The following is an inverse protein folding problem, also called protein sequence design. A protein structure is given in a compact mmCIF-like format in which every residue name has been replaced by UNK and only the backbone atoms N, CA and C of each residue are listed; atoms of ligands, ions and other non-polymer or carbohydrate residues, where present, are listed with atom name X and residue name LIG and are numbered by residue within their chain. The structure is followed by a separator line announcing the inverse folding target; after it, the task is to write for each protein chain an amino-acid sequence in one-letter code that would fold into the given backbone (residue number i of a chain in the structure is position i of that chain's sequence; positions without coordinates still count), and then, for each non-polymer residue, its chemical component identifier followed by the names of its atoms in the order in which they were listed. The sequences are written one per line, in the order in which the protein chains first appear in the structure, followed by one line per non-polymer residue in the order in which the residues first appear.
data_IF_651048407572
#
_entry.id   IF_651048407572
#
_cell.length_a   1.000
_cell.length_b   1.000
_cell.length_c   1.000
_cell.angle_alpha   90.00
_cell.angle_beta   90.00
_cell.angle_gamma   90.00
#
_symmetry.space_group_name_H-M   'P 1'
#
loop_
_entity.id
_entity.type
_entity.pdbx_description
1 polymer ?
#
# COMPACT_ATOMS: atom_id res chain seq x y z
N UNK A 1 -3.15 -40.63 -11.54
CA UNK A 1 -4.43 -40.85 -11.10
C UNK A 1 -3.26 -41.59 -9.57
N UNK A 2 -3.35 -40.27 -8.95
CA UNK A 2 -2.97 -40.88 -7.16
C UNK A 2 -3.25 -39.61 -6.37
N UNK A 3 -3.77 -39.99 -5.68
CA UNK A 3 -4.47 -38.71 -4.69
C UNK A 3 -3.53 -38.28 -3.51
N UNK A 4 -3.80 -36.85 -2.60
CA UNK A 4 -2.43 -36.13 -2.32
C UNK A 4 -3.44 -36.19 -0.81
N UNK A 5 -3.10 -36.79 0.24
CA UNK A 5 -4.24 -36.68 1.55
C UNK A 5 -3.38 -35.59 1.92
N UNK A 6 -4.03 -34.68 2.68
CA UNK A 6 -3.65 -33.66 3.41
C UNK A 6 -3.67 -33.97 4.98
N UNK A 7 -2.52 -34.32 5.93
CA UNK A 7 -2.33 -35.23 6.41
C UNK A 7 -2.54 -33.69 7.74
N UNK A 8 -3.75 -33.17 8.54
CA UNK A 8 -3.30 -32.44 9.86
C UNK A 8 -2.91 -33.19 11.01
N UNK A 9 -1.34 -32.46 11.39
CA UNK A 9 -0.79 -32.78 11.89
C UNK A 9 -0.98 -31.92 13.79
N UNK A 10 -1.62 -32.43 14.29
CA UNK A 10 -1.44 -31.75 16.12
C UNK A 10 -0.45 -31.76 16.93
N UNK A 11 0.31 -31.01 16.93
CA UNK A 11 1.82 -30.73 17.53
C UNK A 11 1.08 -30.75 19.30
N UNK A 12 1.11 -31.59 20.18
CA UNK A 12 1.68 -31.82 21.66
C UNK A 12 3.33 -31.21 22.26
N UNK A 13 2.92 -30.30 22.74
CA UNK A 13 4.07 -29.65 23.63
C UNK A 13 4.63 -30.91 24.66
N UNK A 14 5.89 -30.61 24.42
CA UNK A 14 6.74 -31.90 25.47
C UNK A 14 7.98 -30.81 26.20
N UNK A 15 7.62 -30.16 27.24
CA UNK A 15 8.49 -29.84 27.97
C UNK A 15 10.33 -30.19 28.28
N UNK A 16 11.57 -29.67 28.24
CA UNK A 16 12.30 -29.97 28.59
C UNK A 16 13.41 -29.46 29.16
N UNK A 17 13.57 -29.66 30.24
CA UNK A 17 14.96 -28.83 30.98
C UNK A 17 16.19 -29.42 30.61
N UNK A 18 17.03 -28.51 30.47
CA UNK A 18 18.45 -29.27 30.03
C UNK A 18 19.43 -27.51 30.43
N UNK A 19 20.15 -27.43 31.86
CA UNK A 19 21.02 -26.93 31.91
C UNK A 19 22.62 -26.75 31.37
N UNK A 20 23.01 -25.71 30.48
CA UNK A 20 24.71 -26.13 30.43
C UNK A 20 25.15 -24.28 30.42
N UNK A 21 26.21 -23.62 30.97
CA UNK A 21 26.76 -22.53 31.08
C UNK A 21 28.00 -22.69 30.45
N UNK A 22 27.92 -21.50 29.43
CA UNK A 22 29.33 -21.26 28.56
C UNK A 22 29.33 -19.89 28.51
N UNK A 23 30.50 -19.15 29.02
CA UNK A 23 30.67 -17.54 29.28
C UNK A 23 31.18 -17.26 27.41
N UNK A 24 30.04 -16.05 26.85
CA UNK A 24 30.61 -15.58 25.55
C UNK A 24 30.70 -14.50 26.24
N UNK A 25 31.56 -13.12 25.36
CA UNK A 25 31.82 -11.71 26.33
C UNK A 25 30.79 -10.77 25.22
N UNK A 26 30.48 -9.65 25.92
CA UNK A 26 29.20 -8.77 25.46
C UNK A 26 29.44 -8.34 24.00
N UNK A 27 28.64 -8.91 23.08
CA UNK A 27 28.59 -8.35 21.78
C UNK A 27 28.06 -6.94 22.17
N UNK A 28 28.42 -5.69 21.28
CA UNK A 28 27.95 -4.50 21.05
C UNK A 28 26.89 -4.27 20.64
N UNK A 29 25.51 -3.62 21.10
CA UNK A 29 24.32 -3.71 20.50
C UNK A 29 24.64 -2.77 19.20
N UNK A 30 23.68 -4.38 18.67
CA UNK A 30 23.53 -3.72 17.55
C UNK A 30 22.63 -2.50 17.65
N UNK A 31 22.94 -1.36 16.92
CA UNK A 31 22.29 -0.16 16.56
C UNK A 31 20.90 -0.04 15.69
N UNK A 32 19.90 -0.05 16.16
CA UNK A 32 18.70 -0.09 15.39
C UNK A 32 19.02 1.10 14.80
N UNK A 33 18.41 1.23 13.25
CA UNK A 33 18.42 1.76 12.08
C UNK A 33 17.48 3.11 12.59
N UNK A 34 18.10 4.34 13.07
CA UNK A 34 17.29 5.67 13.42
C UNK A 34 16.48 6.01 12.37
N UNK A 35 15.09 5.70 12.38
CA UNK A 35 14.30 6.27 11.50
C UNK A 35 14.18 7.67 10.94
N UNK A 36 15.43 7.98 9.74
CA UNK A 36 15.35 9.23 9.18
C UNK A 36 14.61 10.19 9.19
N UNK A 37 14.09 11.00 10.05
CA UNK A 37 13.52 12.43 10.46
C UNK A 37 13.03 13.16 8.76
N UNK A 38 12.11 13.78 8.26
CA UNK A 38 11.79 14.64 7.26
C UNK A 38 12.43 15.84 7.36
N UNK A 39 12.88 16.58 6.69
CA UNK A 39 13.35 17.67 7.76
C UNK A 39 12.34 18.55 6.00
N UNK A 40 12.88 18.41 4.88
CA UNK A 40 12.07 19.56 4.25
C UNK A 40 11.35 18.51 2.74
N UNK A 41 10.56 19.10 2.52
CA UNK A 41 9.58 18.55 0.87
C UNK A 41 10.30 19.48 -0.49
N UNK A 42 10.78 18.59 -1.24
CA UNK A 42 11.29 19.25 -2.68
C UNK A 42 10.46 18.46 -3.53
N UNK A 43 10.77 19.79 -4.66
CA UNK A 43 10.34 18.87 -5.99
C UNK A 43 11.21 19.32 -7.00
N UNK A 44 11.87 18.32 -7.51
CA UNK A 44 12.89 18.30 -8.71
C UNK A 44 11.91 17.93 -10.54
N UNK A 45 12.36 19.03 -10.81
CA UNK A 45 11.84 19.17 -12.11
C UNK A 45 13.00 18.45 -13.86
N UNK A 46 12.87 17.88 -14.34
CA UNK A 46 13.57 17.61 -15.21
C UNK A 46 13.05 17.32 -16.54
N UNK A 47 13.11 18.32 -17.57
CA UNK A 47 12.38 18.84 -18.54
C UNK A 47 11.19 19.21 -18.31
N UNK A 48 9.95 18.48 -18.84
CA UNK A 48 8.67 18.32 -18.78
C UNK A 48 7.93 17.62 -17.44
N UNK A 49 8.69 16.97 -16.72
CA UNK A 49 8.16 16.26 -15.73
C UNK A 49 8.87 16.41 -14.51
N UNK A 50 7.78 17.01 -13.21
CA UNK A 50 8.17 17.22 -12.01
C UNK A 50 7.79 15.92 -11.21
N UNK A 51 9.22 15.62 -10.17
CA UNK A 51 8.85 14.74 -9.51
C UNK A 51 8.94 15.23 -7.86
N UNK A 52 8.44 14.75 -7.32
CA UNK A 52 8.19 14.84 -5.71
C UNK A 52 9.15 14.05 -4.87
N UNK A 53 9.72 14.77 -3.55
CA UNK A 53 10.84 14.16 -2.95
C UNK A 53 11.01 14.37 -1.78
N UNK A 54 11.89 14.27 -1.18
CA UNK A 54 12.45 14.70 0.34
C UNK A 54 13.89 14.45 0.69
N UNK A 55 14.03 15.80 1.68
CA UNK A 55 15.05 15.28 2.53
C UNK A 55 14.96 15.50 3.73
N UNK A 56 16.01 14.46 4.31
CA UNK A 56 16.53 13.36 5.70
C UNK A 56 16.65 14.46 6.52
N UNK A 57 16.50 15.08 7.82
CA UNK A 57 16.89 15.67 8.54
C UNK A 57 18.61 15.28 9.60
N UNK A 58 19.40 15.62 8.70
CA UNK A 58 20.69 15.26 8.89
C UNK A 58 21.10 16.70 8.77
N UNK A 59 22.84 17.11 9.09
CA UNK A 59 23.51 18.44 8.50
C UNK A 59 23.77 18.43 7.22
N UNK A 60 23.98 17.92 6.51
CA UNK A 60 24.45 17.45 5.33
C UNK A 60 23.24 18.00 3.89
N UNK A 61 21.83 17.17 4.34
CA UNK A 61 20.54 17.44 4.16
C UNK A 61 20.50 19.29 3.87
N UNK A 62 20.50 19.67 5.53
CA UNK A 62 20.01 20.99 6.00
C UNK A 62 20.81 22.01 5.67
N UNK A 63 22.12 21.98 4.75
CA UNK A 63 23.25 22.85 4.16
C UNK A 63 22.39 23.12 2.56
N UNK A 64 22.28 21.55 2.06
CA UNK A 64 21.54 21.52 0.58
C UNK A 64 20.07 22.07 0.55
N UNK A 65 19.17 22.03 1.58
CA UNK A 65 18.00 22.38 1.92
C UNK A 65 18.26 24.20 1.79
N UNK A 66 19.36 24.79 2.50
CA UNK A 66 19.46 26.33 2.28
C UNK A 66 20.11 27.03 1.29
N UNK A 67 20.43 26.38 0.02
CA UNK A 67 20.77 26.43 -1.03
C UNK A 67 19.92 26.42 -1.73
N UNK A 68 18.66 25.86 -2.11
CA UNK A 68 17.33 25.65 -2.41
C UNK A 68 16.54 27.25 -2.75
N UNK A 69 16.43 27.39 -4.19
CA UNK A 69 15.98 26.37 -5.51
C UNK A 69 17.89 26.57 -6.12
N UNK A 70 18.34 25.42 -6.84
CA UNK A 70 18.58 25.04 -7.36
C UNK A 70 18.58 24.59 -8.68
N UNK A 71 19.17 24.95 -9.96
CA UNK A 71 19.06 24.47 -10.99
C UNK A 71 20.67 24.21 -11.47
N UNK A 72 21.37 22.61 -11.53
CA UNK A 72 21.87 21.96 -11.84
C UNK A 72 22.15 21.07 -13.12
N UNK A 73 22.74 20.85 -14.02
CA UNK A 73 23.26 19.97 -14.94
C UNK A 73 23.77 18.56 -14.55
N UNK A 74 23.08 17.78 -15.32
CA UNK A 74 23.22 15.98 -14.84
C UNK A 74 24.14 15.60 -15.70
N UNK A 75 25.16 14.87 -15.01
CA UNK A 75 26.18 14.09 -16.02
C UNK A 75 25.66 12.30 -15.16
N UNK A 76 26.33 11.26 -15.92
CA UNK A 76 26.50 9.68 -15.55
C UNK A 76 27.54 9.37 -14.96
N UNK A 77 27.70 9.48 -13.62
CA UNK A 77 29.26 8.80 -13.04
C UNK A 77 29.39 7.32 -12.95
N UNK A 78 28.18 7.14 -13.48
CA UNK A 78 28.05 5.13 -13.92
C UNK A 78 27.19 5.11 -15.00
N UNK A 79 27.09 4.28 -15.69
CA UNK A 79 26.06 3.74 -16.76
C UNK A 79 24.91 3.26 -16.28
N UNK A 80 23.96 3.15 -16.67
CA UNK A 80 22.70 2.60 -16.28
C UNK A 80 22.50 2.65 -14.61
N UNK A 81 23.37 3.69 -13.90
CA UNK A 81 22.95 3.30 -12.48
C UNK A 81 22.45 4.73 -11.56
N UNK A 82 22.88 5.23 -11.92
CA UNK A 82 22.43 7.02 -11.42
C UNK A 82 23.07 7.93 -12.04
N UNK A 83 21.85 9.18 -11.84
CA UNK A 83 22.49 10.62 -12.50
C UNK A 83 23.19 11.18 -11.32
N UNK A 84 23.89 12.34 -11.60
CA UNK A 84 25.15 12.89 -10.51
C UNK A 84 24.50 14.37 -11.05
N UNK A 85 24.96 15.47 -9.67
CA UNK A 85 25.52 16.83 -10.25
C UNK A 85 26.30 17.51 -9.07
N UNK A 86 27.43 17.82 -9.40
CA UNK A 86 28.07 19.18 -8.91
C UNK A 86 27.57 19.81 -7.89
N UNK A 87 28.45 20.34 -6.80
CA UNK A 87 28.05 21.86 -6.04
C UNK A 87 28.84 22.15 -6.52
N UNK A 88 29.05 23.74 -6.36
CA UNK A 88 30.22 24.95 -6.40
C UNK A 88 31.14 25.02 -4.93
N UNK A 89 29.89 24.52 -4.04
CA UNK A 89 30.93 24.93 -2.52
C UNK A 89 30.51 22.88 -2.03
N UNK A 90 31.59 22.80 -1.18
CA UNK A 90 30.92 21.15 -0.41
C UNK A 90 29.66 21.55 0.42
N UNK A 91 29.19 20.79 0.43
CA UNK A 91 28.40 20.27 2.17
C UNK A 91 29.06 19.65 3.26
N UNK A 92 28.47 20.23 4.61
CA UNK A 92 28.65 19.60 5.94
C UNK A 92 28.90 18.03 5.46
N UNK A 93 29.57 17.04 5.93
CA UNK A 93 29.98 15.72 5.95
C UNK A 93 30.21 15.59 7.57
N UNK A 94 28.94 15.67 8.26
CA UNK A 94 28.89 15.15 9.72
C UNK A 94 27.85 14.03 9.44
N UNK A 95 27.14 13.52 8.78
CA UNK A 95 26.57 11.99 8.59
C UNK A 95 26.98 10.78 8.44
N UNK A 96 26.64 9.92 8.97
CA UNK A 96 27.27 8.73 8.57
C UNK A 96 27.73 8.32 7.18
N UNK A 97 28.87 7.41 6.48
CA UNK A 97 28.72 7.01 5.73
C UNK A 97 28.21 5.60 5.22
N UNK A 98 27.39 5.28 4.01
CA UNK A 98 26.90 3.80 3.63
C UNK A 98 27.45 4.02 2.09
N UNK A 99 27.43 2.73 1.83
CA UNK A 99 27.09 2.13 0.35
C UNK A 99 25.69 1.20 0.29
N UNK A 100 24.81 1.42 1.25
CA UNK A 100 23.92 1.01 0.69
C UNK A 100 23.15 2.24 0.08
N UNK A 101 22.15 2.17 -0.93
CA UNK A 101 21.52 3.33 -1.20
C UNK A 101 20.14 1.73 -1.89
N UNK A 102 19.27 2.96 -2.09
CA UNK A 102 17.74 2.42 -2.44
C UNK A 102 17.43 3.54 -4.20
N UNK A 103 16.79 3.00 -4.72
CA UNK A 103 16.05 3.41 -5.75
C UNK A 103 15.14 4.76 -5.64
N UNK A 104 15.68 5.96 -6.13
CA UNK A 104 15.10 7.42 -5.65
C UNK A 104 15.99 7.83 -4.81
N UNK A 105 16.86 7.71 -4.28
CA UNK A 105 17.69 7.75 -3.32
C UNK A 105 18.54 9.27 -3.73
N UNK A 106 18.45 10.22 -2.86
CA UNK A 106 19.43 11.48 -2.94
C UNK A 106 20.64 11.31 -1.81
N UNK A 107 22.14 10.97 -2.83
CA UNK A 107 23.40 10.65 -1.61
C UNK A 107 24.11 11.85 -2.42
N UNK A 108 24.79 12.51 -0.91
CA UNK A 108 25.88 13.14 -1.11
C UNK A 108 27.43 12.56 -1.26
N UNK A 109 28.57 12.66 -2.06
CA UNK A 109 29.26 12.27 -1.92
C UNK A 109 30.95 13.55 -1.83
N UNK A 110 31.51 13.69 -0.71
CA UNK A 110 32.05 14.49 -0.10
C UNK A 110 33.48 14.83 -0.90
N UNK A 111 34.07 13.65 -1.67
CA UNK A 111 35.42 13.66 -1.90
C UNK A 111 35.06 14.36 -3.88
N UNK A 112 34.14 14.82 -3.72
CA UNK A 112 34.10 15.46 -5.35
C UNK A 112 32.51 15.93 -5.11
N UNK A 113 32.65 16.85 -4.67
CA UNK A 113 31.21 17.86 -3.95
C UNK A 113 29.89 17.75 -4.66
N UNK A 114 29.31 16.44 -5.10
CA UNK A 114 28.39 16.01 -5.82
C UNK A 114 27.34 15.45 -5.11
N UNK A 115 25.89 16.17 -5.66
CA UNK A 115 24.96 14.88 -5.04
C UNK A 115 24.30 13.91 -6.53
N UNK A 116 24.09 12.49 -5.69
CA UNK A 116 23.70 11.63 -6.81
C UNK A 116 21.89 11.06 -7.13
N UNK A 117 21.58 11.03 -8.22
CA UNK A 117 20.23 10.52 -7.83
C UNK A 117 20.33 8.93 -8.51
N UNK A 118 19.88 8.12 -7.59
CA UNK A 118 19.74 6.70 -8.03
C UNK A 118 18.73 6.23 -8.92
N UNK A 119 18.57 6.10 -10.32
CA UNK A 119 17.23 5.52 -10.92
C UNK A 119 17.29 4.21 -11.42
N UNK A 120 18.66 3.22 -10.87
CA UNK A 120 18.50 1.81 -11.06
C UNK A 120 19.08 1.18 -10.17
N UNK A 121 18.58 0.10 -9.40
CA UNK A 121 19.21 -0.94 -8.52
C UNK A 121 20.17 -2.11 -8.85
N UNK A 122 20.25 -2.30 -9.78
CA UNK A 122 21.58 -2.85 -10.78
C UNK A 122 22.80 -3.81 -9.42
N UNK A 123 23.22 -2.73 -8.87
CA UNK A 123 23.93 -2.92 -7.84
C UNK A 123 23.98 -3.05 -6.71
N UNK A 124 24.62 -4.04 -6.29
CA UNK A 124 24.50 -4.23 -4.78
C UNK A 124 24.74 -2.99 -3.77
N UNK A 125 25.64 -2.42 -3.87
CA UNK A 125 26.17 -0.93 -3.42
C UNK A 125 26.66 -0.11 -4.17
N UNK A 126 26.57 1.48 -3.51
CA UNK A 126 27.67 2.57 -4.46
C UNK A 126 28.81 2.07 -4.32
N UNK A 127 29.73 2.55 -5.72
CA UNK A 127 30.98 3.11 -6.29
C UNK A 127 32.09 3.24 -4.87
N UNK A 128 31.39 4.55 -4.17
CA UNK A 128 31.95 4.84 -3.49
C UNK A 128 31.26 5.16 -2.11
N UNK A 129 31.47 5.25 -0.59
CA UNK A 129 30.61 5.80 0.45
C UNK A 129 30.35 7.05 -0.03
N UNK A 130 28.94 7.15 0.18
CA UNK A 130 28.41 8.57 0.56
C UNK A 130 27.23 8.54 1.57
N UNK A 131 27.05 9.51 2.10
CA UNK A 131 26.07 10.25 2.44
C UNK A 131 24.27 10.34 2.14
N UNK A 132 23.54 9.43 2.57
CA UNK A 132 21.94 9.66 2.43
C UNK A 132 21.52 10.87 2.83
N UNK A 133 20.87 11.99 2.14
CA UNK A 133 20.28 13.00 2.21
C UNK A 133 18.91 13.16 2.24
N UNK A 134 18.32 12.06 1.16
CA UNK A 134 17.18 12.66 0.70
C UNK A 134 16.39 11.33 -0.24
N UNK A 135 15.68 11.64 -0.62
CA UNK A 135 14.72 10.18 -1.80
C UNK A 135 13.67 11.34 -2.71
N UNK A 136 13.52 10.96 -3.50
CA UNK A 136 12.71 10.95 -4.87
C UNK A 136 11.26 10.26 -4.29
N UNK A 137 10.47 10.58 -4.19
CA UNK A 137 9.45 9.67 -3.68
C UNK A 137 7.95 9.53 -5.39
N UNK A 138 8.35 10.05 -6.09
CA UNK A 138 8.10 9.99 -7.46
C UNK A 138 8.99 8.76 -8.11
N UNK A 139 8.48 8.03 -9.63
CA UNK A 139 9.23 7.45 -9.96
C UNK A 139 9.78 8.01 -10.93
N UNK A 140 11.34 7.41 -11.10
CA UNK A 140 12.85 7.73 -11.20
C UNK A 140 12.62 7.21 -12.33
N UNK A 141 11.92 6.87 -13.45
CA UNK A 141 11.94 6.27 -14.76
C UNK A 141 12.55 7.51 -15.67
N UNK A 142 12.30 8.83 -15.28
CA UNK A 142 12.63 9.80 -16.47
C UNK A 142 14.33 10.42 -16.68
N UNK A 143 14.95 9.27 -15.74
CA UNK A 143 16.64 9.96 -15.53
C UNK A 143 17.00 8.27 -16.35
N UNK A 144 16.38 7.52 -16.33
CA UNK A 144 16.96 6.61 -17.87
C UNK A 144 17.42 7.38 -18.87
N UNK A 145 16.21 8.13 -19.29
CA UNK A 145 16.63 8.93 -20.66
C UNK A 145 17.21 10.22 -20.65
N UNK A 146 16.93 10.96 -19.78
CA UNK A 146 17.21 12.01 -19.34
C UNK A 146 18.72 12.71 -18.74
N UNK A 147 19.38 13.15 -19.46
CA UNK A 147 20.06 14.02 -18.84
C UNK A 147 20.78 15.37 -18.85
N UNK A 148 19.44 16.27 -18.93
CA UNK A 148 19.93 17.66 -19.05
C UNK A 148 19.64 18.58 -17.68
N UNK A 149 19.41 19.55 -17.75
CA UNK A 149 19.81 20.04 -16.35
C UNK A 149 18.25 20.25 -15.62
N UNK A 150 18.72 20.09 -14.64
CA UNK A 150 17.35 19.77 -13.29
C UNK A 150 17.09 21.16 -12.50
N UNK A 151 15.77 21.50 -12.29
CA UNK A 151 15.36 22.71 -10.96
C UNK A 151 14.92 21.99 -9.72
N UNK A 152 16.02 21.48 -8.79
CA UNK A 152 15.46 21.61 -7.20
C UNK A 152 15.28 22.42 -6.50
N UNK A 153 13.64 22.87 -6.21
CA UNK A 153 13.07 23.83 -5.44
C UNK A 153 12.80 22.91 -4.16
N UNK A 154 12.24 24.04 -2.97
CA UNK A 154 11.48 23.34 -1.75
C UNK A 154 10.10 23.61 -2.26
N UNK A 155 9.15 22.55 -2.20
CA UNK A 155 7.92 22.75 -2.48
C UNK A 155 7.32 23.83 -1.69
N UNK A 156 6.52 24.59 -2.57
CA UNK A 156 5.63 25.35 -2.13
C UNK A 156 4.61 25.12 -1.17
N UNK A 157 4.66 25.54 0.17
CA UNK A 157 3.80 25.40 1.41
C UNK A 157 2.85 25.97 1.05
N UNK A 158 1.55 25.28 0.27
CA UNK A 158 0.07 25.66 0.66
C UNK A 158 0.41 25.63 2.03
N UNK A 159 -0.86 26.70 2.28
CA UNK A 159 -0.35 27.16 4.13
C UNK A 159 -0.60 25.84 4.93
N UNK A 160 -0.26 26.33 5.84
CA UNK A 160 -0.07 24.64 7.02
C UNK A 160 -0.75 24.50 7.56
N UNK A 161 -1.16 23.50 6.77
CA UNK A 161 -1.75 22.00 7.78
C UNK A 161 -0.85 21.27 8.06
N UNK A 162 -1.02 21.57 9.87
CA UNK A 162 0.13 20.71 10.06
C UNK A 162 0.36 19.06 9.81
N UNK A 163 1.58 18.75 8.98
CA UNK A 163 1.90 18.10 8.17
C UNK A 163 2.54 16.88 9.22
N UNK A 164 1.35 15.94 9.77
CA UNK A 164 1.45 14.59 9.69
C UNK A 164 0.65 14.08 8.82
N UNK A 165 0.42 14.31 7.75
CA UNK A 165 -0.16 13.75 6.58
C UNK A 165 0.51 12.63 5.70
N UNK A 166 0.21 11.31 6.09
CA UNK A 166 0.93 10.11 5.36
C UNK A 166 1.60 9.46 6.60
N UNK A 167 1.49 9.99 7.76
CA UNK A 167 2.17 8.80 9.03
C UNK A 167 0.15 8.07 9.56
N UNK A 168 0.11 6.76 9.87
CA UNK A 168 -0.44 6.11 10.54
C UNK A 168 -0.82 6.29 11.77
N UNK A 169 -1.50 6.94 12.50
CA UNK A 169 -2.28 6.90 13.77
C UNK A 169 -1.19 5.74 15.00
N UNK A 170 -0.67 5.86 16.14
CA UNK A 170 -0.25 4.58 16.32
C UNK A 170 -1.45 3.59 16.98
N UNK A 171 -2.39 4.27 17.06
CA UNK A 171 -3.86 4.17 17.26
C UNK A 171 -4.73 4.33 16.70
N UNK A 172 -5.54 3.04 16.35
CA UNK A 172 -6.99 3.05 15.21
C UNK A 172 -8.23 4.39 16.00
N UNK A 173 -8.45 5.17 15.57
CA UNK A 173 -9.39 6.31 15.40
C UNK A 173 -10.51 5.78 15.15
N UNK A 174 -11.47 5.84 16.22
CA UNK A 174 -12.74 5.70 16.84
C UNK A 174 -13.45 6.96 15.48
N UNK A 175 -14.29 6.32 15.06
CA UNK A 175 -15.59 6.74 14.16
C UNK A 175 -15.93 7.85 14.76
N UNK A 176 -15.78 9.41 14.27
CA UNK A 176 -15.88 10.59 15.05
C UNK A 176 -18.07 9.94 15.16
N UNK A 177 -18.40 10.90 16.20
CA UNK A 177 -19.43 10.78 16.77
C UNK A 177 -20.42 12.02 15.78
N UNK A 178 -21.65 11.25 15.34
CA UNK A 178 -22.46 12.13 14.08
C UNK A 178 -22.61 11.48 12.60
N UNK A 179 -20.92 10.74 12.28
CA UNK A 179 -20.81 10.18 11.09
C UNK A 179 -21.55 9.54 10.61
N UNK A 180 -22.21 8.41 11.21
CA UNK A 180 -23.64 7.57 11.12
C UNK A 180 -24.64 8.07 10.43
N UNK A 181 -24.68 9.20 10.64
CA UNK A 181 -25.92 10.64 10.33
C UNK A 181 -25.62 10.82 8.97
N UNK A 182 -26.01 10.99 7.93
CA UNK A 182 -26.57 11.85 6.76
C UNK A 182 -25.34 12.85 6.45
N UNK A 183 -24.54 13.10 6.03
CA UNK A 183 -23.67 14.20 5.69
C UNK A 183 -24.62 15.69 4.96
N UNK A 184 -23.99 17.15 4.87
CA UNK A 184 -24.64 18.01 4.15
C UNK A 184 -23.79 17.51 3.03
N UNK A 185 -22.65 17.12 2.15
CA UNK A 185 -22.14 16.53 1.41
C UNK A 185 -22.36 15.18 1.20
N UNK A 186 -23.19 14.32 0.19
CA UNK A 186 -23.40 13.02 0.06
C UNK A 186 -23.32 12.65 -1.12
N UNK A 187 -21.86 11.49 -1.17
CA UNK A 187 -22.00 10.77 -2.71
C UNK A 187 -22.96 9.62 -2.42
N UNK A 188 -23.02 9.27 -3.77
CA UNK A 188 -24.01 8.47 -3.83
C UNK A 188 -23.66 6.96 -4.38
N UNK A 189 -24.77 6.01 -4.17
CA UNK A 189 -23.76 4.11 -4.39
C UNK A 189 -24.80 4.03 -5.80
N UNK A 190 -23.98 4.08 -7.09
CA UNK A 190 -25.12 3.08 -8.13
C UNK A 190 -24.52 1.67 -8.12
N UNK A 191 -25.51 0.81 -9.06
CA UNK A 191 -25.59 -0.74 -9.55
C UNK A 191 -24.39 -0.75 -10.58
N UNK A 192 -23.31 -1.38 -10.37
CA UNK A 192 -22.66 -2.03 -11.73
C UNK A 192 -23.11 -3.48 -11.77
N UNK A 193 -23.55 -3.53 -13.29
CA UNK A 193 -23.40 -5.06 -13.51
C UNK A 193 -22.83 -5.34 -14.54
N UNK A 194 -22.03 -6.85 -14.48
CA UNK A 194 -20.90 -6.94 -15.39
C UNK A 194 -21.16 -8.58 -15.59
N UNK A 195 -20.46 -8.99 -16.75
CA UNK A 195 -20.64 -10.32 -17.13
C UNK A 195 -19.09 -11.05 -16.47
N UNK A 196 -18.88 -12.03 -16.52
CA UNK A 196 -17.99 -12.65 -15.79
C UNK A 196 -18.31 -14.72 -16.52
N UNK A 197 -17.33 -15.25 -15.76
CA UNK A 197 -17.25 -16.70 -15.96
C UNK A 197 -17.70 -17.05 -14.37
N UNK A 198 -18.27 -18.76 -14.71
CA UNK A 198 -18.00 -19.42 -13.14
C UNK A 198 -16.56 -19.44 -12.93
N UNK A 199 -16.70 -19.34 -11.56
CA UNK A 199 -15.26 -19.63 -10.73
C UNK A 199 -14.14 -20.76 -10.59
N UNK A 200 -14.89 -21.56 -11.14
CA UNK A 200 -13.78 -23.31 -10.80
C UNK A 200 -13.33 -23.44 -11.97
N UNK A 201 -14.22 -23.14 -13.16
CA UNK A 201 -14.30 -23.32 -14.46
C UNK A 201 -14.39 -22.13 -15.70
N UNK A 202 -13.18 -21.00 -14.84
CA UNK A 202 -12.69 -19.23 -15.49
C UNK A 202 -12.68 -19.70 -16.75
N UNK A 203 -11.50 -20.69 -16.64
CA UNK A 203 -10.24 -20.57 -17.59
C UNK A 203 -11.30 -21.27 -19.18
N UNK A 204 -12.05 -22.17 -18.63
CA UNK A 204 -12.98 -23.38 -19.43
C UNK A 204 -14.19 -22.23 -20.28
N UNK A 205 -14.36 -21.09 -19.96
CA UNK A 205 -15.30 -20.41 -19.79
C UNK A 205 -16.87 -21.04 -20.67
N UNK A 206 -17.32 -22.37 -19.59
CA UNK A 206 -18.55 -23.00 -18.78
C UNK A 206 -19.46 -22.65 -19.02
N UNK A 207 -19.13 -21.89 -18.03
CA UNK A 207 -20.31 -21.11 -17.15
C UNK A 207 -20.75 -19.56 -17.44
N UNK A 208 -21.29 -18.86 -17.77
CA UNK A 208 -21.03 -17.49 -18.45
C UNK A 208 -22.30 -17.20 -16.57
N UNK A 209 -21.82 -15.80 -16.26
CA UNK A 209 -22.44 -15.36 -14.75
C UNK A 209 -22.71 -13.71 -15.46
N UNK A 210 -23.95 -13.22 -14.86
CA UNK A 210 -24.03 -12.07 -14.38
C UNK A 210 -24.07 -11.79 -13.58
N UNK A 211 -23.20 -10.72 -12.92
CA UNK A 211 -22.87 -10.28 -11.33
C UNK A 211 -23.38 -9.03 -11.05
N UNK A 212 -23.24 -8.53 -10.32
CA UNK A 212 -23.74 -6.91 -9.12
C UNK A 212 -22.21 -6.53 -8.53
N UNK A 213 -22.08 -5.36 -8.58
CA UNK A 213 -21.40 -4.62 -7.58
C UNK A 213 -22.10 -3.52 -7.18
N UNK A 214 -21.58 -2.72 -6.28
CA UNK A 214 -22.47 -1.62 -5.84
C UNK A 214 -21.03 -1.04 -5.76
N UNK A 215 -21.25 0.40 -6.10
CA UNK A 215 -19.79 1.49 -6.64
C UNK A 215 -20.62 2.72 -5.79
N UNK A 216 -19.67 3.19 -4.52
CA UNK A 216 -19.76 4.79 -4.16
C UNK A 216 -19.01 5.76 -5.09
N UNK A 217 -19.77 6.61 -5.79
CA UNK A 217 -19.04 8.07 -5.78
C UNK A 217 -18.90 8.97 -5.18
N UNK A 218 -17.91 10.06 -4.46
CA UNK A 218 -17.82 10.76 -3.87
C UNK A 218 -19.05 12.03 -4.36
N UNK A 219 -19.25 12.81 -3.16
CA UNK A 219 -20.17 14.05 -3.46
C UNK A 219 -19.17 15.10 -4.61
N UNK A 220 -20.07 15.69 -5.75
CA UNK A 220 -19.15 16.20 -6.63
C UNK A 220 -18.43 15.84 -7.54
N UNK A 221 -19.34 14.12 -8.12
CA UNK A 221 -17.87 13.12 -8.58
C UNK A 221 -18.39 13.98 -10.15
N UNK A 222 -16.94 13.90 -10.82
CA UNK A 222 -16.98 14.81 -11.94
C UNK A 222 -15.94 13.51 -12.67
N UNK A 223 -16.66 13.35 -14.03
CA UNK A 223 -16.19 12.29 -14.89
C UNK A 223 -14.88 12.79 -15.76
N UNK A 224 -14.52 14.10 -16.08
CA UNK A 224 -13.53 14.89 -16.52
C UNK A 224 -12.43 14.73 -15.37
N UNK A 225 -12.83 14.46 -14.67
CA UNK A 225 -11.40 14.22 -13.48
C UNK A 225 -11.04 12.53 -12.90
N UNK A 226 -9.65 11.94 -12.64
CA UNK A 226 -9.56 10.64 -12.10
C UNK A 226 -9.81 10.56 -10.63
N UNK A 227 -9.74 9.39 -10.83
CA UNK A 227 -10.16 9.14 -9.26
C UNK A 227 -9.46 7.81 -8.77
N UNK A 228 -8.74 7.83 -7.34
CA UNK A 228 -8.95 6.55 -7.45
C UNK A 228 -9.57 5.81 -6.85
N UNK A 229 -9.73 4.07 -6.92
CA UNK A 229 -10.39 2.95 -7.05
C UNK A 229 -10.13 2.53 -5.51
N UNK A 230 -10.85 2.26 -5.01
CA UNK A 230 -10.68 0.97 -3.90
C UNK A 230 -11.22 -0.23 -3.42
N UNK A 231 -11.23 -1.43 -3.91
CA UNK A 231 -12.62 -2.62 -3.87
C UNK A 231 -12.24 -3.23 -2.32
N UNK A 232 -13.46 -3.21 -1.88
CA UNK A 232 -14.16 -3.49 -0.53
C UNK A 232 -14.38 -5.15 -0.53
N UNK A 233 -13.77 -5.96 -0.53
CA UNK A 233 -14.57 -7.86 -0.12
C UNK A 233 -15.13 -7.64 0.71
N UNK A 234 -16.11 -8.10 0.67
CA UNK A 234 -17.29 -8.39 1.73
C UNK A 234 -16.66 -10.03 3.03
N UNK A 235 -17.07 -10.07 3.92
CA UNK A 235 -16.61 -11.00 4.63
C UNK A 235 -17.30 -12.60 4.39
N UNK A 236 -17.58 -13.64 5.20
CA UNK A 236 -18.45 -14.93 5.50
C UNK A 236 -19.86 -14.37 5.67
N UNK A 237 -21.05 -15.01 5.04
CA UNK A 237 -22.11 -14.89 5.24
C UNK A 237 -22.85 -13.25 4.89
N UNK A 238 -22.00 -13.25 3.86
CA UNK A 238 -22.43 -11.73 3.50
C UNK A 238 -22.29 -11.18 1.80
N UNK A 239 -22.63 -10.61 1.65
CA UNK A 239 -22.59 -10.46 -0.13
C UNK A 239 -21.84 -8.69 -0.32
N UNK A 240 -22.04 -8.44 -2.06
CA UNK A 240 -22.31 -6.94 -2.09
C UNK A 240 -22.46 -5.21 -1.75
N UNK A 241 -23.79 -5.95 -0.74
CA UNK A 241 -24.41 -4.78 -0.06
C UNK A 241 -24.26 -4.95 1.56
N UNK A 242 -23.27 -5.40 1.90
CA UNK A 242 -23.09 -6.07 3.25
C UNK A 242 -22.62 -4.36 3.69
N UNK A 243 -21.65 -3.61 3.28
CA UNK A 243 -20.91 -2.99 3.71
C UNK A 243 -21.76 -1.28 3.70
N UNK A 244 -22.34 -1.36 2.74
CA UNK A 244 -22.54 0.24 2.44
C UNK A 244 -24.16 0.35 1.87
N UNK A 245 -24.89 -0.92 1.67
CA UNK A 245 -25.61 -1.31 1.71
C UNK A 245 -25.99 -0.65 0.23
N UNK A 246 -27.90 0.09 -0.57
CA UNK A 246 -27.56 0.30 -1.59
C UNK A 246 -28.15 1.03 -2.27
N UNK A 247 -28.55 1.45 -3.24
CA UNK A 247 -29.17 3.10 -3.56
C UNK A 247 -30.29 3.64 -2.90
N UNK A 248 -31.20 2.51 -2.63
CA UNK A 248 -32.56 2.92 -2.43
C UNK A 248 -32.32 2.50 -0.68
N UNK A 249 -31.82 2.24 -0.32
CA UNK A 249 -31.18 1.36 1.39
C UNK A 249 -29.53 1.47 1.37
N UNK A 250 -29.33 3.05 1.77
CA UNK A 250 -28.01 3.53 2.12
C UNK A 250 -27.28 2.65 3.37
N UNK A 251 -26.41 2.17 3.94
CA UNK A 251 -26.14 1.43 5.68
C UNK A 251 -25.15 3.00 6.21
N UNK A 252 -25.01 2.94 7.05
CA UNK A 252 -24.70 4.15 7.76
C UNK A 252 -23.14 3.89 7.62
N UNK A 253 -22.28 3.41 6.87
CA UNK A 253 -21.15 3.22 7.16
C UNK A 253 -20.98 4.54 5.30
N UNK A 254 -21.85 4.35 4.50
CA UNK A 254 -21.72 5.23 3.65
C UNK A 254 -21.83 6.89 4.12
N UNK A 255 -22.67 6.94 4.92
CA UNK A 255 -22.43 8.13 5.90
C UNK A 255 -21.08 8.40 6.39
N UNK A 256 -20.31 7.53 7.51
CA UNK A 256 -19.27 7.65 7.67
C UNK A 256 -17.83 8.33 6.62
N UNK A 257 -18.53 7.73 5.31
CA UNK A 257 -17.41 8.01 4.18
C UNK A 257 -17.40 9.67 3.29
N UNK A 258 -18.82 9.62 3.63
CA UNK A 258 -19.15 11.06 3.22
C UNK A 258 -18.78 11.91 4.32
N UNK A 259 -18.73 11.96 5.30
CA UNK A 259 -18.13 12.79 6.38
C UNK A 259 -16.89 12.68 6.68
N UNK A 260 -16.28 11.59 6.23
CA UNK A 260 -14.77 11.58 6.34
C UNK A 260 -14.09 12.85 5.05
N UNK A 261 -14.79 12.27 3.66
CA UNK A 261 -14.63 13.09 2.81
C UNK A 261 -14.82 14.38 2.52
N UNK A 262 -16.08 15.17 3.12
CA UNK A 262 -16.69 16.68 4.14
C UNK A 262 -15.49 17.21 4.50
N UNK A 263 -14.85 16.38 5.69
CA UNK A 263 -14.32 17.35 6.48
C UNK A 263 -13.04 16.96 6.54
N UNK A 264 -12.30 16.47 5.29
CA UNK A 264 -10.88 16.70 4.76
C UNK A 264 -10.00 15.53 4.97
N UNK A 265 -10.48 14.57 5.57
CA UNK A 265 -9.73 13.05 6.48
C UNK A 265 -9.76 11.79 5.39
N UNK A 266 -10.38 12.26 4.18
CA UNK A 266 -10.09 10.81 3.36
C UNK A 266 -10.47 11.87 2.48
N UNK A 267 -9.54 11.59 1.55
CA UNK A 267 -9.28 11.87 -0.29
C UNK A 267 -10.73 11.40 -1.31
N UNK A 268 -11.38 11.98 -1.98
CA UNK A 268 -12.58 11.75 -2.84
C UNK A 268 -12.09 10.52 -3.42
N UNK A 269 -12.46 9.16 -3.17
CA UNK A 269 -12.23 7.85 -3.87
C UNK A 269 -12.99 7.27 -4.60
N UNK A 270 -12.99 6.83 -5.53
CA UNK A 270 -14.47 5.60 -6.14
C UNK A 270 -14.02 4.73 -5.04
N UNK A 271 -15.18 3.73 -4.38
CA UNK A 271 -15.40 2.42 -3.22
C UNK A 271 -15.95 1.63 -4.56
N UNK A 272 -15.79 0.24 -4.50
CA UNK A 272 -16.28 -0.80 -5.02
C UNK A 272 -16.34 -1.73 -4.22
N UNK A 273 -17.33 -2.14 -3.79
CA UNK A 273 -18.39 -3.46 -2.99
C UNK A 273 -18.79 -4.33 -3.99
N UNK A 274 -17.36 -5.13 -4.41
CA UNK A 274 -17.57 -6.53 -4.90
C UNK A 274 -18.49 -7.81 -4.60
N UNK A 275 -18.87 -9.07 -5.16
CA UNK A 275 -18.98 -9.96 -4.74
C UNK A 275 -17.95 -11.22 -5.10
N UNK A 276 -17.36 -12.09 -3.98
CA UNK A 276 -16.53 -13.35 -4.97
C UNK A 276 -17.68 -14.76 -4.46
N UNK A 277 -19.04 -14.42 -3.57
CA UNK A 277 -20.36 -15.33 -4.34
C UNK A 277 -20.28 -15.56 -6.12
N UNK A 278 -20.22 -16.94 -5.95
CA UNK A 278 -20.42 -17.60 -7.27
C UNK A 278 -21.77 -17.83 -7.73
N UNK A 279 -22.15 -19.08 -7.78
CA UNK A 279 -23.32 -19.07 -8.41
C UNK A 279 -24.45 -19.00 -7.49
N UNK A 280 -24.27 -18.67 -6.42
CA UNK A 280 -25.53 -18.56 -5.18
C UNK A 280 -24.96 -17.63 -4.27
N UNK A 281 -26.02 -16.48 -3.97
CA UNK A 281 -25.65 -15.24 -3.29
C UNK A 281 -25.43 -15.74 -1.85
N UNK A 282 -25.81 -17.04 -1.37
CA UNK A 282 -25.48 -17.44 0.17
C UNK A 282 -24.17 -18.31 -0.04
N UNK A 283 -22.96 -18.58 -1.28
CA UNK A 283 -21.89 -19.22 -1.47
C UNK A 283 -21.00 -18.97 -0.18
N UNK A 284 -20.81 -17.37 0.28
CA UNK A 284 -20.00 -16.73 1.11
C UNK A 284 -20.55 -17.88 2.88
N UNK A 285 -21.74 -18.18 3.00
CA UNK A 285 -22.08 -18.71 4.24
C UNK A 285 -21.37 -20.32 4.37
N UNK A 286 -20.72 -20.95 3.71
CA UNK A 286 -19.72 -21.63 3.63
C UNK A 286 -18.34 -21.63 3.66
N UNK A 287 -17.69 -21.81 4.72
CA UNK A 287 -16.46 -21.54 5.22
C UNK A 287 -15.46 -22.19 3.67
N UNK A 288 -15.54 -23.66 3.78
CA UNK A 288 -14.83 -23.90 2.84
C UNK A 288 -15.03 -23.80 0.99
N UNK A 289 -16.06 -23.50 0.61
CA UNK A 289 -16.42 -23.16 -0.26
C UNK A 289 -15.90 -21.67 -0.38
N UNK A 290 -16.12 -20.27 0.47
CA UNK A 290 -15.76 -19.00 0.78
C UNK A 290 -13.55 -19.14 0.57
N UNK A 291 -13.38 -19.70 1.24
CA UNK A 291 -12.00 -19.88 0.99
C UNK A 291 -11.61 -20.11 -0.22
N UNK A 292 -12.12 -21.38 -0.90
CA UNK A 292 -12.16 -21.27 -2.32
C UNK A 292 -12.44 -20.63 -3.62
N UNK A 293 -13.61 -19.86 -3.34
CA UNK A 293 -14.00 -18.56 -3.80
C UNK A 293 -12.86 -17.86 -3.83
N UNK A 294 -12.49 -17.20 -2.97
CA UNK A 294 -11.82 -16.13 -2.67
C UNK A 294 -10.64 -16.26 -3.22
N UNK A 295 -9.89 -17.33 -3.33
CA UNK A 295 -8.36 -17.96 -3.72
C UNK A 295 -8.44 -17.89 -5.26
N UNK A 296 -9.94 -17.96 -5.82
CA UNK A 296 -10.28 -17.50 -7.62
C UNK A 296 -10.59 -16.07 -7.99
N UNK A 297 -10.99 -15.54 -6.55
CA UNK A 297 -11.76 -14.35 -7.42
C UNK A 297 -10.49 -13.14 -8.20
N UNK A 298 -9.57 -13.54 -8.09
CA UNK A 298 -8.69 -12.82 -8.87
C UNK A 298 -8.83 -12.69 -10.50
N UNK A 299 -9.36 -13.99 -10.83
CA UNK A 299 -9.42 -14.33 -12.30
C UNK A 299 -10.64 -12.90 -13.06
N UNK A 300 -12.22 -13.08 -12.25
CA UNK A 300 -12.87 -12.44 -11.96
C UNK A 300 -12.44 -10.61 -12.17
N UNK A 301 -11.80 -10.85 -11.02
CA UNK A 301 -11.58 -9.40 -10.59
C UNK A 301 -10.79 -8.15 -11.92
N UNK A 302 -9.55 -9.19 -12.16
CA UNK A 302 -8.61 -8.33 -13.17
C UNK A 302 -9.29 -8.29 -14.48
N UNK A 303 -10.25 -9.67 -15.55
CA UNK A 303 -10.02 -9.80 -16.63
C UNK A 303 -12.05 -9.35 -16.56
N UNK A 304 -12.69 -8.98 -15.61
CA UNK A 304 -14.07 -8.61 -15.71
C UNK A 304 -14.51 -7.72 -14.86
N UNK A 305 -14.10 -7.39 -13.44
CA UNK A 305 -14.69 -6.60 -13.05
C UNK A 305 -13.85 -5.24 -12.98
N UNK A 306 -12.75 -5.17 -12.62
CA UNK A 306 -11.99 -3.48 -12.93
C UNK A 306 -12.24 -3.12 -14.31
N UNK A 307 -11.78 -3.63 -15.59
CA UNK A 307 -12.48 -3.14 -16.69
C UNK A 307 -13.94 -2.70 -16.83
N UNK A 308 -14.53 -3.35 -15.93
CA UNK A 308 -16.52 -2.93 -16.23
C UNK A 308 -16.56 -1.51 -15.40
N UNK A 309 -15.93 -1.86 -14.32
CA UNK A 309 -15.44 -0.46 -13.38
C UNK A 309 -14.64 0.82 -13.97
N UNK A 310 -13.49 0.60 -14.45
CA UNK A 310 -12.87 1.63 -15.25
C UNK A 310 -13.07 2.12 -16.67
N UNK A 311 -14.14 1.32 -17.16
CA UNK A 311 -14.51 1.96 -18.25
C UNK A 311 -15.69 2.74 -18.04
N UNK A 312 -16.76 2.52 -16.99
CA UNK A 312 -17.41 3.36 -16.59
C UNK A 312 -16.91 4.64 -16.02
N UNK A 313 -16.00 4.54 -15.19
CA UNK A 313 -15.84 5.80 -14.22
C UNK A 313 -14.43 6.34 -14.52
N UNK A 314 -14.41 7.53 -14.25
CA UNK A 314 -13.53 8.30 -14.77
C UNK A 314 -12.55 7.84 -12.94
N UNK A 315 -10.52 6.71 -14.15
CA UNK A 315 -10.20 6.71 -13.02
C UNK A 315 -8.66 6.90 -13.80
N UNK A 316 -7.93 6.71 -12.66
CA UNK A 316 -6.42 6.98 -13.29
C UNK A 316 -6.09 6.07 -14.84
N UNK A 317 -6.54 5.06 -14.54
CA UNK A 317 -6.55 4.26 -16.02
C UNK A 317 -6.66 4.68 -17.45
N UNK A 318 -5.90 5.12 -18.36
CA UNK A 318 -6.09 5.63 -19.56
C UNK A 318 -6.94 4.84 -20.40
N UNK A 319 -6.77 3.50 -20.18
CA UNK A 319 -7.79 2.62 -20.96
C UNK A 319 -7.66 1.21 -20.14
N UNK A 320 -8.85 0.64 -20.65
CA UNK A 320 -8.87 -0.77 -19.64
C UNK A 320 -8.21 -2.34 -20.82
N UNK A 321 -7.05 -2.04 -21.24
CA UNK A 321 -6.60 -3.18 -21.56
C UNK A 321 -5.71 -3.29 -20.33
N UNK A 322 -5.17 -4.80 -19.96
CA UNK A 322 -4.19 -5.32 -19.45
C UNK A 322 -2.77 -4.35 -19.21
N UNK A 323 -2.69 -3.71 -19.89
CA UNK A 323 -1.20 -2.69 -19.69
C UNK A 323 -1.90 -1.27 -19.31
N UNK A 324 -2.56 -1.06 -19.67
CA UNK A 324 -3.44 0.85 -19.49
C UNK A 324 -3.66 0.44 -17.88
N UNK A 325 -4.57 -0.89 -16.91
CA UNK A 325 -4.83 -1.24 -16.20
C UNK A 325 -3.11 -1.61 -15.14
N UNK A 326 -2.85 -1.65 -15.50
CA UNK A 326 -1.33 -2.49 -14.76
C UNK A 326 -0.66 -0.84 -15.12
N UNK A 327 -0.87 -0.27 -15.60
CA UNK A 327 0.15 1.60 -15.85
C UNK A 327 -0.60 2.11 -14.59
N UNK A 328 -1.96 1.86 -14.19
CA UNK A 328 -2.60 3.22 -13.43
C UNK A 328 -2.74 2.25 -11.75
N UNK A 329 -1.68 1.12 -11.54
CA UNK A 329 -1.95 -0.05 -10.49
C UNK A 329 -1.45 0.96 -9.22
N UNK A 330 -1.02 1.62 -9.46
CA UNK A 330 -0.66 2.76 -7.94
C UNK A 330 -1.86 3.82 -7.38
N UNK A 331 -3.10 3.80 -8.28
CA UNK A 331 -4.61 4.37 -7.98
C UNK A 331 -4.98 3.10 -7.58
N UNK A 332 -4.89 1.76 -7.30
CA UNK A 332 -5.81 1.06 -6.65
C UNK A 332 -5.43 0.34 -5.62
N UNK A 333 -6.39 0.41 -4.73
CA UNK A 333 -6.27 -0.55 -3.63
C UNK A 333 -7.30 -1.52 -3.52
N UNK A 334 -6.86 -2.66 -2.79
CA UNK A 334 -7.97 -4.27 -2.33
C UNK A 334 -8.29 -4.32 -0.76
N UNK A 335 -9.48 -4.58 -0.35
CA UNK A 335 -9.33 -4.47 0.94
C UNK A 335 -10.60 -5.82 1.49
N UNK A 336 -10.46 -6.06 2.80
CA UNK A 336 -11.50 -6.37 3.31
C UNK A 336 -11.34 -7.27 4.44
N UNK A 337 -12.44 -7.81 5.42
CA UNK A 337 -12.57 -7.81 6.69
C UNK A 337 -12.56 -9.41 6.88
N UNK A 338 -12.09 -9.98 7.66
CA UNK A 338 -12.69 -11.55 7.76
C UNK A 338 -12.25 -12.67 6.78
N UNK A 339 -13.11 -12.96 6.01
CA UNK A 339 -12.78 -13.51 4.63
C UNK A 339 -12.69 -12.66 3.60
N UNK A 340 -12.99 -11.30 3.81
CA UNK A 340 -12.91 -10.45 2.86
C UNK A 340 -11.18 -10.37 2.96
N UNK A 341 -10.57 -10.35 4.36
CA UNK A 341 -8.76 -10.38 4.73
C UNK A 341 -7.92 -11.73 3.32
N UNK A 342 -8.96 -12.08 3.71
CA UNK A 342 -8.42 -13.99 2.81
C UNK A 342 -8.36 -13.60 1.21
N UNK A 343 -9.57 -13.05 0.99
CA UNK A 343 -9.73 -12.70 -0.54
C UNK A 343 -8.51 -11.09 -0.71
N UNK A 344 -8.28 -10.31 -0.06
CA UNK A 344 -7.25 -9.80 0.04
C UNK A 344 -6.06 -9.98 0.20
N UNK A 345 -5.30 -11.02 0.83
CA UNK A 345 -4.35 -12.22 0.71
C UNK A 345 -4.04 -12.55 -0.61
N UNK A 346 -5.20 -13.26 -1.16
CA UNK A 346 -5.12 -14.05 -2.79
C UNK A 346 -4.96 -12.75 -3.79
N UNK A 347 -5.85 -11.31 -3.46
CA UNK A 347 -5.83 -10.42 -4.42
C UNK A 347 -3.88 -10.10 -4.37
N UNK A 348 -2.97 -9.99 -3.25
CA UNK A 348 -2.14 -9.85 -3.28
C UNK A 348 -1.48 -11.07 -3.74
N UNK A 349 -1.71 -11.73 -3.99
CA UNK A 349 -1.01 -13.40 -4.54
C UNK A 349 -0.77 -13.46 -6.08
N UNK A 350 -1.42 -12.94 -6.58
CA UNK A 350 -1.94 -13.17 -7.93
C UNK A 350 -2.30 -11.85 -8.44
N UNK A 351 -2.71 -11.01 -7.88
CA UNK A 351 -2.72 -9.36 -8.71
C UNK A 351 -1.76 -8.04 -8.49
N UNK A 352 -0.89 -8.82 -7.83
CA UNK A 352 0.04 -7.01 -7.61
C UNK A 352 0.38 -5.91 -8.85
N UNK A 353 0.04 -6.59 -9.58
CA UNK A 353 -0.02 -6.34 -11.27
C UNK A 353 -1.29 -4.87 -11.44
N UNK A 354 -1.83 -5.10 -10.50
CA UNK A 354 -3.25 -4.09 -10.80
C UNK A 354 -3.60 -3.86 -9.14
N UNK A 355 -2.63 -3.59 -8.68
CA UNK A 355 -2.76 -3.19 -6.91
C UNK A 355 -1.73 -2.52 -6.19
N UNK A 356 -1.84 -1.36 -5.47
CA UNK A 356 -0.39 -1.28 -5.09
C UNK A 356 -0.91 -1.31 -3.17
N UNK A 357 -2.02 -1.36 -3.10
CA UNK A 357 -2.78 -0.69 -1.40
C UNK A 357 -3.35 -2.26 -1.51
N UNK A 358 -2.88 -2.42 -0.30
CA UNK A 358 -3.86 -3.72 0.07
C UNK A 358 -4.47 -3.61 1.70
N UNK A 359 -5.39 -3.75 1.82
CA UNK A 359 -6.07 -3.64 3.94
C UNK A 359 -6.63 -5.02 4.12
N UNK A 360 -5.95 -5.35 4.54
CA UNK A 360 -5.94 -7.17 4.91
C UNK A 360 -6.82 -6.86 6.51
N UNK A 361 -7.80 -7.03 6.84
CA UNK A 361 -8.78 -6.90 8.52
C UNK A 361 -8.92 -8.52 9.04
N UNK A 362 -8.71 -9.08 10.18
CA UNK A 362 -8.80 -10.21 10.81
C UNK A 362 -9.22 -11.20 9.97
N UNK A 363 -7.93 -11.52 9.48
CA UNK A 363 -8.23 -12.67 8.36
C UNK A 363 -7.06 -12.78 7.99
N UNK A 364 -5.93 -14.19 8.58
CA UNK A 364 -4.78 -14.64 7.88
C UNK A 364 -4.98 -15.43 6.78
N UNK A 365 -3.95 -15.92 6.15
CA UNK A 365 -3.47 -16.19 4.53
C UNK A 365 -2.62 -17.59 5.03
N UNK A 366 -1.60 -17.02 5.40
CA UNK A 366 0.05 -17.74 6.07
C UNK A 366 0.58 -17.13 7.27
N UNK A 367 1.36 -18.16 7.79
CA UNK A 367 1.97 -18.04 8.86
C UNK A 367 3.53 -18.06 8.82
N UNK A 368 3.91 -18.59 7.47
CA UNK A 368 5.01 -18.07 6.31
C UNK A 368 5.23 -17.18 6.04
N UNK A 369 6.19 -16.09 6.65
CA UNK A 369 6.79 -14.92 5.65
C UNK A 369 7.39 -15.03 4.81
N UNK A 370 8.16 -15.79 4.84
CA UNK A 370 9.51 -15.89 3.72
C UNK A 370 8.56 -16.80 2.42
N UNK A 371 7.62 -17.30 2.53
CA UNK A 371 6.66 -17.59 1.65
C UNK A 371 5.71 -16.77 1.12
N UNK A 372 5.05 -15.28 2.12
CA UNK A 372 4.47 -14.38 1.77
C UNK A 372 5.21 -13.62 1.02
N UNK A 373 6.95 -13.25 1.31
CA UNK A 373 7.78 -12.35 0.13
C UNK A 373 7.85 -13.21 -0.44
N UNK A 374 7.53 -15.12 -1.05
CA UNK A 374 7.97 -15.06 -2.44
C UNK A 374 7.13 -15.02 -3.42
N UNK A 375 6.14 -14.67 -2.97
CA UNK A 375 4.67 -14.36 -3.51
C UNK A 375 4.53 -12.77 -4.87
N UNK A 376 4.97 -11.80 -3.77
CA UNK A 376 6.01 -10.42 -4.85
C UNK A 376 6.68 -10.98 -5.28
N UNK A 377 7.71 -11.51 -5.10
CA UNK A 377 9.02 -11.53 -5.94
C UNK A 377 8.59 -12.50 -6.95
N UNK A 378 7.78 -13.22 -7.10
CA UNK A 378 7.24 -14.07 -8.33
C UNK A 378 6.71 -13.26 -9.56
N UNK A 379 5.79 -12.32 -9.01
CA UNK A 379 5.51 -11.38 -9.63
C UNK A 379 6.37 -10.58 -10.09
N UNK A 380 7.41 -10.09 -9.59
CA UNK A 380 8.70 -9.52 -9.82
C UNK A 380 8.24 -8.00 -8.85
N UNK A 381 7.60 -7.91 -8.43
CA UNK A 381 7.48 -6.71 -7.08
C UNK A 381 8.80 -6.77 -5.87
N UNK A 382 9.01 -5.86 -5.31
CA UNK A 382 9.71 -5.34 -4.54
C UNK A 382 9.33 -4.67 -3.07
N UNK A 383 9.74 -4.64 -2.07
CA UNK A 383 9.44 -4.16 -0.64
C UNK A 383 8.97 -2.70 -1.17
N UNK A 384 9.12 -1.47 -2.08
CA UNK A 384 8.33 -0.26 -2.83
C UNK A 384 7.79 -0.56 -2.78
N UNK A 385 7.05 -1.40 -4.12
CA UNK A 385 6.12 -1.49 -4.79
C UNK A 385 4.50 -1.43 -3.95
N UNK A 386 4.47 -1.67 -3.21
CA UNK A 386 3.03 -2.29 -2.51
C UNK A 386 3.26 -1.21 -0.94
N UNK A 387 2.30 -1.24 -0.42
CA UNK A 387 1.58 -0.89 0.81
C UNK A 387 0.53 -1.65 1.48
N UNK A 388 0.63 -2.36 2.78
CA UNK A 388 -0.18 -3.09 3.09
C UNK A 388 -0.63 -2.67 4.93
N UNK A 389 -2.01 -2.10 4.74
CA UNK A 389 -2.74 -1.52 5.93
C UNK A 389 -3.43 -2.87 6.87
N UNK A 390 -2.65 -3.14 7.87
CA UNK A 390 -3.67 -4.88 8.46
C UNK A 390 -3.89 -4.20 10.12
N UNK A 391 -5.28 -4.82 10.66
CA UNK A 391 -5.83 -4.53 11.81
C UNK A 391 -6.54 -5.21 12.07
N UNK A 392 -6.59 -5.35 13.48
CA UNK A 392 -7.37 -6.48 14.14
C UNK A 392 -7.29 -6.15 15.39
N UNK A 393 -8.56 -6.57 16.22
CA UNK A 393 -9.34 -6.39 17.50
C UNK A 393 -8.94 -7.54 18.20
N UNK A 394 -7.68 -6.96 19.76
CA UNK A 394 -7.62 -7.97 20.86
C UNK A 394 -8.28 -9.00 21.06
N UNK A 395 -9.55 -8.76 20.99
CA UNK A 395 -10.38 -9.64 21.54
C UNK A 395 -11.38 -10.75 20.04
N UNK A 396 -10.74 -10.58 19.10
CA UNK A 396 -11.44 -11.19 17.76
C UNK A 396 -10.78 -12.57 17.88
N UNK A 397 -11.34 -13.54 17.11
CA UNK A 397 -11.23 -14.81 17.34
C UNK A 397 -10.27 -14.79 16.37
N UNK A 398 -10.10 -14.42 15.29
CA UNK A 398 -8.94 -14.62 14.27
C UNK A 398 -7.67 -13.80 14.55
N UNK A 399 -7.26 -12.98 15.98
CA UNK A 399 -6.20 -12.04 16.45
C UNK A 399 -5.30 -12.87 16.60
N UNK A 400 -5.31 -13.90 17.02
CA UNK A 400 -3.90 -15.01 17.29
C UNK A 400 -3.40 -15.26 16.05
N UNK A 401 -4.26 -15.86 14.78
CA UNK A 401 -3.58 -16.23 13.75
C UNK A 401 -3.13 -14.49 12.92
N UNK A 402 -4.25 -13.99 12.80
CA UNK A 402 -3.54 -13.11 12.20
C UNK A 402 -2.69 -11.77 12.40
N UNK A 403 -2.15 -12.11 13.95
CA UNK A 403 -1.15 -10.97 14.54
C UNK A 403 0.05 -12.03 14.24
N UNK A 404 0.51 -13.21 14.41
CA UNK A 404 1.15 -14.17 14.11
C UNK A 404 1.54 -14.28 12.38
N UNK A 405 0.99 -14.33 12.07
CA UNK A 405 1.14 -14.05 10.05
C UNK A 405 2.23 -12.64 9.78
N UNK A 406 1.56 -11.66 10.46
CA UNK A 406 1.98 -10.40 10.57
C UNK A 406 3.29 -10.19 11.03
N UNK A 407 3.76 -10.59 12.21
CA UNK A 407 4.93 -10.67 13.08
C UNK A 407 5.95 -11.80 12.46
N UNK A 408 5.53 -13.14 11.51
CA UNK A 408 6.52 -13.94 10.72
C UNK A 408 6.92 -12.73 9.47
N UNK A 409 5.93 -12.39 9.05
CA UNK A 409 6.14 -11.54 7.95
C UNK A 409 7.19 -10.51 8.17
N UNK A 410 7.12 -10.10 9.30
CA UNK A 410 8.42 -8.75 9.84
C UNK A 410 9.60 -9.64 9.97
N UNK A 411 9.54 -10.60 10.59
CA UNK A 411 10.27 -11.48 11.24
C UNK A 411 11.27 -12.59 10.19
N UNK A 412 10.52 -13.27 9.50
CA UNK A 412 11.06 -14.23 8.53
C UNK A 412 11.33 -13.93 7.46
N UNK A 413 11.20 -12.66 7.04
CA UNK A 413 11.28 -12.18 5.15
C UNK A 413 12.55 -11.69 4.48
N UNK A 414 13.73 -12.00 5.86
CA UNK A 414 14.84 -11.10 5.07
C UNK A 414 14.84 -9.53 5.14
N UNK A 415 14.13 -8.96 5.91
CA UNK A 415 13.88 -7.28 5.78
C UNK A 415 12.63 -7.06 4.47
N UNK A 416 11.63 -7.94 3.92
CA UNK A 416 11.03 -7.61 2.85
C UNK A 416 10.07 -7.28 2.95
N UNK A 417 9.36 -7.29 3.92
CA UNK A 417 8.20 -6.49 5.06
C UNK A 417 8.93 -6.46 6.21
N UNK A 418 8.71 -5.05 6.14
CA UNK A 418 9.43 -3.49 7.44
C UNK A 418 8.10 -3.06 7.90
N UNK A 419 8.09 -2.94 9.17
CA UNK A 419 6.54 -2.82 10.04
C UNK A 419 7.08 -1.00 10.14
N UNK A 420 5.95 -0.05 9.81
CA UNK A 420 6.36 1.35 9.74
C UNK A 420 4.77 1.23 9.89
N UNK A 421 4.82 3.21 10.01
CA UNK A 421 3.71 4.07 10.35
C UNK A 421 3.91 4.85 8.90
N UNK A 422 4.23 4.77 7.81
CA UNK A 422 4.05 5.59 6.56
C UNK A 422 4.82 4.62 5.65
N UNK A 423 4.23 4.81 4.24
CA UNK A 423 5.18 4.32 3.34
C UNK A 423 6.73 4.55 3.11
N UNK A 424 6.90 5.83 3.54
CA UNK A 424 8.57 6.19 3.85
C UNK A 424 9.22 5.05 4.80
N UNK A 425 8.32 4.65 5.40
CA UNK A 425 9.48 3.65 6.67
C UNK A 425 9.17 2.37 6.21
N UNK A 426 8.65 2.08 5.38
CA UNK A 426 8.20 0.38 5.42
C UNK A 426 7.27 -0.21 4.26
N UNK A 427 6.73 -1.37 4.67
CA UNK A 427 5.47 -1.41 3.66
C UNK A 427 4.78 -2.06 4.18
N UNK A 428 4.58 -2.49 5.18
CA UNK A 428 3.29 -3.11 6.37
C UNK A 428 3.19 -2.43 7.39
N UNK A 429 2.05 -1.56 7.83
CA UNK A 429 1.26 -1.58 9.28
C UNK A 429 0.37 -2.55 9.71
N UNK A 430 0.57 -2.51 11.10
CA UNK A 430 -0.07 -3.45 11.88
C UNK A 430 -0.81 -2.70 12.49
N UNK A 431 -2.38 -2.74 12.72
CA UNK A 431 -3.13 -1.65 14.18
C UNK A 431 -3.52 -2.88 14.77
N UNK A 432 -3.48 -2.82 16.14
CA UNK A 432 -4.39 -3.80 17.27
C UNK A 432 -5.35 -2.49 17.76
N UNK A 433 -6.20 -2.89 17.53
CA UNK A 433 -7.32 -2.41 18.64
C UNK A 433 -8.02 -3.24 19.79
N UNK A 434 -7.87 -2.58 21.19
CA UNK A 434 -7.69 -3.03 22.31
C UNK A 434 -9.13 -3.32 22.85
N UNK A 435 -9.63 -4.76 22.65
CA UNK A 435 -11.26 -4.91 23.29
C UNK A 435 -11.95 -5.24 22.04
N UNK A 436 -11.83 -5.28 20.99
CA UNK A 436 -12.57 -5.30 19.78
C UNK A 436 -12.86 -6.30 19.14
N UNK A 437 -14.18 -7.17 19.20
CA UNK A 437 -14.58 -8.57 18.66
C UNK A 437 -14.79 -8.98 17.21
N UNK A 438 -14.79 -9.71 16.82
CA UNK A 438 -15.15 -9.99 15.71
C UNK A 438 -16.36 -9.39 14.96
N UNK A 439 -17.01 -7.98 14.61
CA UNK A 439 -18.21 -7.89 14.23
C UNK A 439 -18.01 -6.56 13.52
N UNK A 440 -19.10 -6.11 12.87
CA UNK A 440 -19.46 -5.13 12.05
C UNK A 440 -18.76 -3.60 12.62
N UNK A 441 -18.91 -3.48 13.80
CA UNK A 441 -18.30 -1.76 14.18
C UNK A 441 -16.85 -2.23 14.12
N UNK A 442 -16.19 -3.16 14.39
CA UNK A 442 -14.57 -3.40 13.98
C UNK A 442 -14.51 -3.32 12.92
N UNK A 443 -14.70 -4.42 11.81
CA UNK A 443 -14.92 -3.62 10.23
C UNK A 443 -14.84 -2.61 9.88
N UNK A 444 -16.07 -1.52 9.90
CA UNK A 444 -16.01 -0.01 9.77
C UNK A 444 -14.56 0.72 10.24
N UNK A 445 -14.31 0.89 11.31
CA UNK A 445 -13.58 1.38 12.35
C UNK A 445 -11.93 0.90 11.58
N UNK A 446 -11.63 -0.43 11.23
CA UNK A 446 -10.76 -0.64 10.47
C UNK A 446 -10.96 0.26 9.28
N UNK A 447 -11.75 -0.41 8.38
CA UNK A 447 -12.12 0.34 6.87
C UNK A 447 -11.65 1.86 7.37
N UNK A 448 -12.31 2.71 7.91
CA UNK A 448 -12.76 3.91 7.95
C UNK A 448 -10.75 4.53 8.12
N UNK A 449 -9.96 4.01 9.34
CA UNK A 449 -8.51 4.48 9.49
C UNK A 449 -7.79 3.98 8.18
N UNK A 450 -7.83 2.70 7.67
CA UNK A 450 -7.33 2.58 6.60
C UNK A 450 -7.45 3.56 5.07
N UNK A 451 -8.59 3.89 4.99
CA UNK A 451 -9.35 4.42 3.95
C UNK A 451 -8.88 5.95 3.99
N UNK A 452 -8.69 6.27 5.60
CA UNK A 452 -8.36 7.93 5.57
C UNK A 452 -6.87 7.92 5.38
N UNK A 453 -6.08 6.59 5.73
CA UNK A 453 -4.62 6.88 5.24
C UNK A 453 -3.92 6.66 4.17
N UNK A 454 -4.20 5.99 2.72
CA UNK A 454 -4.28 5.82 1.73
C UNK A 454 -4.55 6.99 0.87
N UNK A 455 -3.33 7.51 -0.41
CA UNK A 455 -3.75 8.21 -0.86
C UNK A 455 -3.49 9.76 -0.22
N UNK A 456 -3.42 10.24 1.07
CA UNK A 456 -3.94 11.14 1.55
C UNK A 456 -2.52 11.79 1.47
N UNK A 457 -0.89 11.38 1.66
CA UNK A 457 0.50 11.44 1.64
C UNK A 457 1.19 12.34 0.20
N UNK A 458 0.18 11.85 -1.15
CA UNK A 458 0.71 12.17 -1.97
C UNK A 458 -0.25 13.14 -3.26
N UNK A 459 -1.24 14.00 -2.53
CA UNK A 459 -1.92 14.90 -3.54
C UNK A 459 -1.03 15.93 -3.48
N UNK A 460 -0.39 17.08 -4.38
CA UNK A 460 -0.31 18.13 -4.58
C UNK A 460 -2.01 18.96 -4.36
N UNK A 461 -1.90 19.63 -3.80
CA UNK A 461 -3.05 20.68 -4.06
C UNK A 461 -3.25 21.46 -5.15
N UNK A 462 -4.09 21.09 -6.06
CA UNK A 462 -4.28 21.49 -7.63
C UNK A 462 -4.78 22.91 -7.17
#
# INVERSE_FOLDING_TARGET
MRPIYFIALAALVLVGCGAAAGGGEPGHPMSTPEQESILENITITAGDTVLDGVLFDNETARALAERLPLTVSLWDPAENFAKAFDLDDPLPDAAAHTRSYELGGLAYWDNGPSVAIFYNDDLLETIVPVTTIGKITSSVEVFEDYGGAVTIEKAENAPAQTAESGTIPAELQSIPDGYRTPAEQQGKLEKLTYDTWESFTYAEHTQRLTKEAWVYLPYGYDDTKPYNVFYLSHGGWSDETTLMGTADDPGSFKNVIDHAIQDGKMQPMILVMPTYNNTSPQDSGNYSLAVQLTDRFHNELVNDLIPAVESKYSTYAQDTTPQGLRASRDHRGFGGFSMGSVNTWATFRYALDYFRYFMPMSGSYSLDGSYMASLAKAQGYGPQDFFIFAASGTNDFAYRAFKAQIMTMAGDSDGFFTLADSELGGNLSFREHEGYEHNATACDEYTYNGLCFFWNASQPTG
#
